data_IF_552655294654
#
_entry.id   IF_552655294654
#
_cell.length_a   1.000
_cell.length_b   1.000
_cell.length_c   1.000
_cell.angle_alpha   90.00
_cell.angle_beta   90.00
_cell.angle_gamma   90.00
#
_symmetry.space_group_name_H-M   'P 1'
#
loop_
_entity.id
_entity.type
_entity.pdbx_description
1 polymer ?
#
# COMPACT_ATOMS: atom_id res chain seq x y z
N UNK A 1 3.18 1.43 -4.17
CA UNK A 1 4.23 1.50 -3.98
C UNK A 1 5.27 0.14 -3.69
N UNK A 2 4.87 -0.25 -2.08
CA UNK A 2 5.57 -1.54 -1.66
C UNK A 2 5.61 -3.09 -2.58
N UNK A 3 4.41 -3.09 -3.35
CA UNK A 3 3.61 -4.12 -4.09
C UNK A 3 5.09 -4.49 -5.31
N UNK A 4 5.37 -2.97 -5.78
CA UNK A 4 5.76 -2.53 -6.84
C UNK A 4 7.15 -2.65 -6.92
N UNK A 5 7.69 -2.29 -5.87
CA UNK A 5 9.14 -3.14 -4.86
C UNK A 5 9.44 -4.24 -4.33
N UNK A 6 8.24 -4.86 -4.34
CA UNK A 6 8.41 -6.44 -3.91
C UNK A 6 8.67 -6.88 -4.96
N UNK A 7 7.79 -6.44 -5.99
CA UNK A 7 7.93 -7.47 -7.36
C UNK A 7 9.32 -7.72 -8.02
N UNK A 8 10.19 -6.93 -7.91
CA UNK A 8 11.34 -6.53 -8.19
C UNK A 8 12.56 -7.10 -7.35
N UNK A 9 12.88 -6.87 -5.80
CA UNK A 9 13.54 -6.85 -4.80
C UNK A 9 13.04 -8.04 -3.94
N UNK A 10 12.06 -8.39 -3.73
CA UNK A 10 11.63 -9.13 -2.29
C UNK A 10 11.10 -10.52 -2.77
N UNK A 11 10.12 -11.18 -1.63
CA UNK A 11 9.72 -12.31 -2.26
C UNK A 11 8.62 -12.85 -2.32
N UNK A 12 8.05 -13.50 -2.70
CA UNK A 12 6.25 -13.88 -3.15
C UNK A 12 5.34 -13.64 -1.85
N UNK A 13 6.60 -14.49 -0.78
CA UNK A 13 5.67 -14.28 0.10
C UNK A 13 5.09 -12.85 0.15
N UNK A 14 6.07 -11.64 0.39
CA UNK A 14 6.40 -10.40 1.41
C UNK A 14 5.46 -9.54 0.64
N UNK A 15 4.59 -10.15 -0.47
CA UNK A 15 3.57 -9.34 -1.21
C UNK A 15 2.31 -8.89 -0.54
N UNK A 16 2.34 -11.09 0.19
CA UNK A 16 0.97 -11.16 1.06
C UNK A 16 0.56 -10.29 1.99
N UNK A 17 1.95 -9.20 2.35
CA UNK A 17 2.46 -8.74 3.69
C UNK A 17 1.31 -7.54 3.96
N UNK A 18 1.15 -6.80 1.96
CA UNK A 18 0.33 -5.96 1.85
C UNK A 18 -1.05 -5.49 2.44
N UNK A 19 -1.41 -7.02 2.24
CA UNK A 19 -2.83 -6.92 2.84
C UNK A 19 -2.71 -6.38 4.55
N UNK A 20 -2.04 -6.56 5.35
CA UNK A 20 -2.00 -6.02 6.54
C UNK A 20 -2.01 -5.06 6.46
N UNK A 21 -0.63 -4.18 5.66
CA UNK A 21 -0.57 -3.46 5.64
C UNK A 21 -1.34 -2.23 5.45
N UNK A 22 -2.12 -2.31 4.59
CA UNK A 22 -3.24 -1.40 3.43
C UNK A 22 -4.26 -1.30 5.22
N UNK A 23 -4.57 -2.26 5.83
CA UNK A 23 -5.31 -1.89 7.27
C UNK A 23 -4.73 -0.66 8.23
N UNK A 24 -3.53 -0.55 7.82
CA UNK A 24 -2.86 0.79 8.67
C UNK A 24 -3.09 1.93 7.80
N UNK A 25 -3.09 1.80 6.86
CA UNK A 25 -2.76 2.91 5.31
C UNK A 25 -3.99 4.04 5.66
N UNK A 26 -5.56 3.04 6.10
CA UNK A 26 -6.69 4.05 6.65
C UNK A 26 -7.08 4.35 7.79
N UNK A 27 -8.36 5.34 7.67
CA UNK A 27 -8.88 5.99 8.71
C UNK A 27 -9.08 5.24 9.93
N UNK A 28 -9.06 4.11 9.60
CA UNK A 28 -9.60 3.18 11.09
C UNK A 28 -8.70 2.54 12.05
N UNK A 29 -6.88 2.71 11.67
CA UNK A 29 -6.13 2.62 12.92
C UNK A 29 -5.89 4.21 13.72
N UNK A 30 -6.19 4.90 12.67
CA UNK A 30 -6.14 6.40 13.07
C UNK A 30 -7.32 6.74 14.13
N UNK A 31 -8.41 6.53 13.70
CA UNK A 31 -9.38 6.48 14.97
C UNK A 31 -9.57 5.77 15.82
N UNK A 32 -9.29 4.64 16.34
CA UNK A 32 -9.01 3.86 16.80
C UNK A 32 -8.19 4.36 18.03
N UNK A 33 -7.29 4.96 17.57
CA UNK A 33 -5.51 5.15 18.26
C UNK A 33 -5.87 6.43 18.63
N UNK A 34 -6.68 7.54 18.20
CA UNK A 34 -6.82 8.63 18.64
C UNK A 34 -8.27 8.20 19.86
N UNK A 35 -9.07 7.02 19.58
CA UNK A 35 -9.81 6.88 20.74
C UNK A 35 -9.77 6.25 21.20
N UNK A 36 -8.59 5.15 21.48
CA UNK A 36 -7.99 4.86 22.65
C UNK A 36 -6.99 5.40 23.24
N UNK A 37 -6.50 6.80 23.11
CA UNK A 37 -5.95 7.75 23.46
C UNK A 37 -6.25 8.73 24.63
N UNK A 38 -7.63 8.67 24.45
CA UNK A 38 -8.44 9.77 24.95
C UNK A 38 -8.63 10.89 24.39
N UNK A 39 -7.78 11.11 22.93
CA UNK A 39 -8.01 12.30 21.98
C UNK A 39 -9.31 12.65 21.67
N UNK A 40 -10.13 11.54 21.04
CA UNK A 40 -11.38 11.86 20.44
C UNK A 40 -12.37 10.60 21.24
N UNK A 41 -13.72 10.84 20.85
CA UNK A 41 -14.98 9.80 20.70
C UNK A 41 -15.52 9.84 19.04
N UNK A 42 -15.05 8.72 18.68
CA UNK A 42 -16.25 8.25 16.99
C UNK A 42 -16.86 7.71 17.60
N UNK A 43 -18.12 7.79 16.28
CA UNK A 43 -19.05 6.85 16.15
C UNK A 43 -18.39 5.49 15.75
N UNK A 44 -18.58 4.38 16.43
CA UNK A 44 -17.88 3.44 16.21
C UNK A 44 -19.01 2.62 14.47
N UNK A 45 -19.89 3.35 14.39
CA UNK A 45 -20.06 3.11 12.93
C UNK A 45 -19.17 3.53 11.62
N UNK A 46 -18.21 4.82 12.10
CA UNK A 46 -17.54 5.19 11.27
C UNK A 46 -16.07 3.95 11.28
N UNK A 47 -15.70 3.80 12.41
CA UNK A 47 -15.04 2.58 12.62
C UNK A 47 -15.19 1.43 11.59
N UNK A 48 -16.52 1.30 11.94
CA UNK A 48 -17.27 -0.19 10.83
C UNK A 48 -17.18 -0.39 9.22
N UNK A 49 -17.14 1.41 9.24
CA UNK A 49 -17.05 1.62 7.47
C UNK A 49 -16.04 1.80 7.06
N UNK A 50 -15.06 2.14 8.08
CA UNK A 50 -13.71 1.88 7.61
C UNK A 50 -12.73 0.51 7.35
N UNK A 51 -13.58 -0.94 7.58
CA UNK A 51 -12.73 -2.09 7.80
C UNK A 51 -13.68 -2.90 6.72
N UNK A 52 -15.27 -2.72 6.51
CA UNK A 52 -16.06 -2.85 6.29
C UNK A 52 -15.55 -3.59 4.57
N UNK A 53 -15.39 -2.82 3.63
CA UNK A 53 -14.61 -3.46 2.33
C UNK A 53 -13.25 -4.71 2.66
N UNK A 54 -12.49 -4.88 3.28
CA UNK A 54 -11.49 -5.64 3.61
C UNK A 54 -12.31 -6.84 4.42
N UNK A 55 -13.05 -6.57 5.30
CA UNK A 55 -14.42 -7.91 5.76
C UNK A 55 -14.63 -8.63 4.51
N UNK A 56 -15.10 -7.65 3.73
CA UNK A 56 -15.87 -8.02 2.89
C UNK A 56 -14.68 -8.89 1.87
N UNK A 57 -13.95 -8.19 1.39
CA UNK A 57 -13.43 -9.04 0.52
C UNK A 57 -12.66 -10.42 1.49
N UNK A 58 -12.36 -10.18 2.34
CA UNK A 58 -12.09 -11.76 2.87
C UNK A 58 -13.21 -12.91 3.31
N UNK A 59 -14.21 -12.05 3.42
CA UNK A 59 -15.21 -13.53 3.20
C UNK A 59 -15.67 -13.96 1.87
N UNK A 60 -15.70 -12.81 0.67
CA UNK A 60 -15.77 -13.46 -0.53
C UNK A 60 -14.63 -14.30 -1.06
N UNK A 61 -13.28 -13.94 -0.56
CA UNK A 61 -12.05 -14.43 -1.25
C UNK A 61 -12.18 -16.18 -0.61
N UNK A 62 -12.62 -15.74 0.87
CA UNK A 62 -12.75 -17.57 1.56
C UNK A 62 -13.98 -18.72 1.25
N UNK A 63 -14.80 -17.62 0.44
CA UNK A 63 -16.57 -18.49 0.23
C UNK A 63 -16.25 -19.00 -1.15
N UNK A 64 -15.53 -17.95 -1.99
CA UNK A 64 -15.16 -18.37 -3.24
C UNK A 64 -13.96 -18.19 -3.84
N UNK A 65 -13.48 -19.49 -4.33
CA UNK A 65 -11.97 -19.70 -4.66
C UNK A 65 -11.97 -18.97 -6.43
N UNK A 66 -12.94 -19.09 -7.07
CA UNK A 66 -12.95 -18.96 -8.29
C UNK A 66 -13.19 -16.93 -8.75
N UNK A 67 -13.70 -16.71 -7.51
CA UNK A 67 -13.43 -15.38 -7.39
C UNK A 67 -12.34 -14.87 -6.92
N UNK A 68 -11.85 -15.09 -5.80
CA UNK A 68 -9.87 -15.39 -5.23
C UNK A 68 -9.74 -15.15 -7.07
N UNK A 69 -9.43 -16.40 -7.45
CA UNK A 69 -8.48 -16.75 -8.52
C UNK A 69 -8.51 -15.39 -9.38
N UNK A 70 -10.20 -14.73 -10.04
CA UNK A 70 -10.14 -13.74 -10.58
C UNK A 70 -9.64 -12.20 -10.39
N UNK A 71 -9.92 -12.13 -8.66
CA UNK A 71 -9.74 -10.65 -8.97
C UNK A 71 -8.26 -10.49 -8.19
N UNK A 72 -7.30 -11.68 -8.02
CA UNK A 72 -6.03 -12.34 -7.56
C UNK A 72 -5.56 -11.64 -9.24
N UNK A 73 -5.73 -11.72 -10.05
CA UNK A 73 -5.22 -11.68 -11.50
C UNK A 73 -5.42 -9.99 -11.90
N UNK A 74 -6.11 -9.01 -11.33
CA UNK A 74 -6.38 -7.56 -11.42
C UNK A 74 -5.45 -6.98 -10.54
N UNK A 75 -4.71 -7.92 -9.70
CA UNK A 75 -4.08 -6.89 -8.80
C UNK A 75 -2.23 -6.23 -9.65
N UNK A 76 -1.69 -7.22 -10.36
CA UNK A 76 -0.41 -6.69 -11.17
C UNK A 76 -0.89 -5.70 -12.38
N UNK A 77 -2.02 -6.14 -12.67
CA UNK A 77 -2.45 -4.90 -13.95
C UNK A 77 -2.72 -3.34 -12.96
N UNK A 78 -3.42 -3.59 -12.38
CA UNK A 78 -3.23 -2.26 -11.24
C UNK A 78 -2.44 -1.55 -10.74
N UNK A 79 -1.26 -2.24 -10.52
CA UNK A 79 0.23 -1.65 -10.03
C UNK A 79 0.33 -0.46 -11.26
N UNK A 80 0.46 -0.42 -12.64
CA UNK A 80 1.00 0.66 -13.40
C UNK A 80 0.25 1.73 -13.38
N UNK A 81 -1.29 1.26 -12.92
CA UNK A 81 -2.37 2.48 -13.03
C UNK A 81 -2.23 2.97 -11.53
N UNK A 82 -2.09 2.25 -10.68
CA UNK A 82 -1.82 2.77 -9.41
C UNK A 82 -0.60 3.98 -8.92
N UNK A 83 0.53 3.49 -9.71
CA UNK A 83 1.58 4.02 -10.23
C UNK A 83 1.20 5.59 -10.80
N UNK A 84 0.99 5.37 -11.74
CA UNK A 84 0.33 6.71 -12.71
C UNK A 84 -0.71 7.41 -12.12
N UNK A 85 -1.71 7.34 -11.35
CA UNK A 85 -2.38 7.85 -10.27
C UNK A 85 -1.86 8.40 -9.19
N UNK A 86 -0.94 7.52 -8.63
CA UNK A 86 0.01 8.25 -7.79
C UNK A 86 0.50 9.08 -8.19
N UNK A 87 1.28 9.59 -9.30
CA UNK A 87 2.32 10.08 -9.58
C UNK A 87 1.65 11.48 -10.35
N UNK A 88 0.06 11.15 -10.73
CA UNK A 88 -0.93 12.58 -11.39
C UNK A 88 -1.27 13.11 -10.10
N UNK A 89 -1.28 12.47 -8.81
CA UNK A 89 -1.93 13.25 -8.26
C UNK A 89 -1.25 13.31 -6.89
N UNK A 90 0.23 13.52 -7.18
CA UNK A 90 1.57 14.28 -5.90
C UNK A 90 0.93 15.98 -7.38
N UNK A 91 0.68 16.42 -5.56
CA UNK A 91 0.71 17.78 -5.47
C UNK A 91 1.86 18.71 -4.95
N UNK A 92 2.55 19.06 -5.94
CA UNK A 92 3.89 19.77 -5.38
C UNK A 92 3.45 21.24 -5.14
N UNK A 93 2.81 21.58 -5.29
CA UNK A 93 1.87 22.84 -4.46
C UNK A 93 1.78 22.46 -3.06
N UNK A 94 1.51 21.27 -2.29
CA UNK A 94 1.60 20.73 -1.15
C UNK A 94 2.85 20.88 -0.50
N UNK A 95 4.04 20.62 -1.09
CA UNK A 95 4.62 19.77 -0.85
C UNK A 95 5.62 21.61 -0.55
N UNK A 96 5.14 22.53 -1.10
CA UNK A 96 6.12 23.78 -1.51
C UNK A 96 5.10 24.54 0.42
N UNK A 97 3.95 24.49 0.07
CA UNK A 97 3.37 24.86 1.46
C UNK A 97 3.78 24.37 2.39
N UNK A 98 4.16 23.02 2.90
CA UNK A 98 4.48 22.55 3.90
C UNK A 98 5.54 22.95 4.17
N UNK A 99 6.70 23.24 2.93
CA UNK A 99 7.50 23.60 3.10
C UNK A 99 8.76 22.54 3.86
N UNK A 100 9.63 23.40 4.58
CA UNK A 100 10.84 22.83 5.27
C UNK A 100 10.28 21.24 6.03
N UNK A 101 8.98 21.54 6.90
CA UNK A 101 8.52 20.55 7.58
C UNK A 101 7.82 20.17 6.86
N UNK A 102 7.24 19.55 5.67
CA UNK A 102 6.74 18.65 5.45
C UNK A 102 8.05 17.65 4.41
N UNK A 103 8.97 18.05 4.35
CA UNK A 103 10.62 17.30 3.70
C UNK A 103 10.45 16.86 4.76
N UNK A 104 11.23 17.64 5.99
CA UNK A 104 11.75 16.73 7.14
C UNK A 104 10.52 15.73 7.60
N UNK A 105 9.46 15.84 7.74
CA UNK A 105 8.79 15.05 8.36
C UNK A 105 8.53 13.77 7.00
N UNK A 106 8.84 13.91 5.69
CA UNK A 106 8.57 12.88 5.22
C UNK A 106 10.30 12.02 5.06
N UNK A 107 11.06 12.47 5.44
CA UNK A 107 12.14 12.33 5.52
C UNK A 107 12.11 11.45 7.38
N UNK A 108 11.83 11.66 8.14
CA UNK A 108 11.78 11.50 9.42
C UNK A 108 11.18 10.52 9.31
N UNK A 109 9.70 9.83 8.42
CA UNK A 109 9.11 9.11 8.27
C UNK A 109 9.99 7.92 8.16
N UNK A 110 10.48 8.05 6.49
CA UNK A 110 11.46 6.72 5.93
C UNK A 110 12.73 6.78 7.05
N UNK A 111 13.67 7.49 7.87
CA UNK A 111 14.31 6.68 8.75
C UNK A 111 13.42 6.12 10.04
N UNK A 112 12.62 6.93 10.71
CA UNK A 112 12.28 6.39 12.10
C UNK A 112 11.23 4.92 12.12
N UNK A 113 10.89 4.97 10.72
CA UNK A 113 10.19 4.03 10.38
C UNK A 113 10.76 2.63 9.60
N UNK A 114 11.76 3.53 8.74
CA UNK A 114 12.19 2.23 8.00
C UNK A 114 13.82 1.45 8.34
N UNK A 115 14.41 2.09 9.85
CA UNK A 115 15.50 1.67 11.30
C UNK A 115 14.42 0.24 11.99
N UNK A 116 13.93 0.60 12.35
CA UNK A 116 12.83 -0.37 12.54
C UNK A 116 12.30 -1.73 12.28
N UNK A 117 11.75 -0.97 10.98
CA UNK A 117 11.23 -2.30 9.75
C UNK A 117 12.43 -2.94 9.36
N UNK A 118 13.58 -2.40 8.53
CA UNK A 118 15.01 -3.06 8.46
C UNK A 118 15.45 -4.20 9.37
N UNK A 119 15.05 -3.87 10.93
CA UNK A 119 15.70 -4.97 11.72
C UNK A 119 14.24 -6.12 12.15
N UNK A 120 13.48 -5.65 11.99
CA UNK A 120 12.26 -6.29 12.01
C UNK A 120 12.04 -7.79 10.73
N UNK A 121 12.07 -6.85 9.89
CA UNK A 121 12.12 -7.92 8.86
C UNK A 121 13.66 -9.13 8.50
N UNK A 122 14.74 -8.36 9.26
CA UNK A 122 15.87 -9.15 9.61
C UNK A 122 15.88 -10.63 10.52
N UNK A 123 15.24 -10.01 11.58
CA UNK A 123 14.67 -10.97 12.54
C UNK A 123 13.44 -12.13 12.27
N UNK A 124 12.48 -11.56 11.34
CA UNK A 124 11.55 -12.34 10.96
C UNK A 124 12.06 -13.14 9.77
N UNK A 125 13.34 -13.05 9.41
CA UNK A 125 14.22 -14.09 8.42
C UNK A 125 14.02 -13.27 6.65
N UNK A 126 14.04 -11.94 6.79
CA UNK A 126 14.34 -11.55 5.45
C UNK A 126 15.42 -10.69 5.85
N UNK A 127 15.93 -10.23 4.82
CA UNK A 127 17.69 -9.44 4.37
C UNK A 127 17.63 -7.87 4.94
N UNK A 128 16.06 -7.11 5.27
CA UNK A 128 16.09 -6.38 5.14
C UNK A 128 15.06 -5.22 4.32
N UNK A 129 15.12 -5.60 3.05
CA UNK A 129 14.54 -5.05 2.01
C UNK A 129 13.25 -4.66 1.62
N UNK A 130 12.64 -5.78 2.24
CA UNK A 130 11.29 -5.55 1.97
C UNK A 130 10.49 -4.46 3.64
N UNK A 131 11.24 -4.96 4.52
CA UNK A 131 11.46 -3.45 5.87
C UNK A 131 11.12 -2.06 5.20
N UNK A 132 12.39 -1.79 4.39
CA UNK A 132 12.55 -0.55 4.03
C UNK A 132 12.32 -0.07 2.92
N UNK A 133 11.82 -1.39 1.81
CA UNK A 133 10.17 -0.60 0.98
C UNK A 133 8.96 -0.30 1.66
N UNK A 134 9.01 -1.09 2.79
CA UNK A 134 7.25 -0.35 3.74
C UNK A 134 8.10 0.88 4.25
N UNK A 135 8.72 1.50 4.78
CA UNK A 135 8.68 2.74 5.04
C UNK A 135 8.49 3.97 4.22
N UNK A 136 7.07 3.91 3.75
CA UNK A 136 6.68 4.72 3.38
C UNK A 136 5.04 5.39 3.67
N UNK A 137 4.71 6.68 3.30
CA UNK A 137 3.23 6.59 3.37
C UNK A 137 2.39 6.85 2.53
N UNK A 138 1.42 5.73 2.57
CA UNK A 138 0.55 5.48 1.62
C UNK A 138 -0.43 6.54 1.16
N UNK A 139 -0.40 6.41 -0.18
CA UNK A 139 -1.35 7.78 -0.43
C UNK A 139 -2.69 8.50 -0.34
N UNK A 140 -3.59 7.13 0.20
CA UNK A 140 -4.49 7.23 0.72
C UNK A 140 -5.06 8.25 1.85
N UNK A 141 -3.45 8.29 2.39
CA UNK A 141 -3.34 8.37 4.01
C UNK A 141 -3.87 10.18 3.76
N UNK A 142 -3.40 10.48 3.06
CA UNK A 142 -3.65 12.15 2.67
C UNK A 142 -5.56 12.64 3.15
N UNK A 143 -6.20 11.44 2.92
CA UNK A 143 -7.72 11.70 2.64
C UNK A 143 -7.97 11.80 4.48
N UNK A 144 -7.17 11.15 5.40
CA UNK A 144 -7.20 10.14 6.58
C UNK A 144 -7.60 11.56 7.25
N UNK A 145 -7.08 12.84 7.24
CA UNK A 145 -7.52 14.05 8.15
C UNK A 145 -8.86 14.41 7.92
N UNK A 146 -9.26 14.82 6.45
CA UNK A 146 -10.65 14.61 6.14
C UNK A 146 -11.68 14.08 6.74
N UNK A 147 -11.23 12.53 6.65
CA UNK A 147 -12.67 12.13 7.07
C UNK A 147 -12.13 11.63 8.80
N UNK A 148 -11.08 11.81 9.34
CA UNK A 148 -10.97 12.13 10.81
C UNK A 148 -12.55 13.52 11.85
N UNK A 149 -11.79 14.47 10.29
CA UNK A 149 -13.00 15.75 11.08
C UNK A 149 -14.27 15.84 10.67
N UNK A 150 -14.54 15.04 9.54
CA UNK A 150 -16.06 14.75 9.07
C UNK A 150 -16.38 13.59 10.12
N UNK A 151 -16.10 12.62 11.03
CA UNK A 151 -16.25 11.91 12.13
C UNK A 151 -16.38 12.59 13.79
N UNK A 152 -15.31 13.86 13.37
CA UNK A 152 -15.09 14.44 14.64
C UNK A 152 -14.82 15.68 14.39
N UNK A 153 -16.28 16.78 14.55
CA UNK A 153 -15.51 17.94 14.48
C UNK A 153 -14.15 19.06 14.83
N UNK A 154 -13.92 18.16 15.92
CA UNK A 154 -12.81 18.32 16.99
C UNK A 154 -11.46 18.80 16.36
N UNK A 155 -11.46 18.15 15.07
CA UNK A 155 -10.40 18.01 14.11
C UNK A 155 -10.80 18.70 12.95
N UNK A 156 -11.97 19.79 12.75
CA UNK A 156 -11.93 20.54 11.82
C UNK A 156 -10.70 21.38 11.16
N UNK A 157 -10.23 22.03 12.43
CA UNK A 157 -9.22 23.24 12.14
C UNK A 157 -7.95 22.58 11.98
N UNK A 158 -7.95 21.26 12.65
CA UNK A 158 -6.12 20.52 12.18
C UNK A 158 -6.48 19.63 10.72
N UNK A 159 -7.25 19.62 10.07
CA UNK A 159 -7.71 18.55 8.44
C UNK A 159 -6.88 19.17 7.50
N UNK A 160 -7.19 20.58 7.90
CA UNK A 160 -6.70 21.21 6.45
C UNK A 160 -4.60 21.24 6.37
N UNK A 161 -4.38 21.58 7.58
CA UNK A 161 -2.74 21.26 7.66
C UNK A 161 -2.40 19.69 7.83
N UNK A 162 -2.68 19.14 8.05
CA UNK A 162 -2.33 17.75 8.48
C UNK A 162 -3.09 16.91 6.98
N UNK A 163 -3.37 17.37 6.37
CA UNK A 163 -4.00 16.95 5.14
C UNK A 163 -2.26 17.44 3.91
N UNK A 164 -2.26 18.97 4.18
CA UNK A 164 -0.76 19.47 3.54
C UNK A 164 0.54 18.61 4.21
N UNK A 165 0.25 18.52 5.07
CA UNK A 165 1.96 17.77 5.90
C UNK A 165 1.71 16.20 5.07
N UNK A 166 0.75 15.66 5.00
CA UNK A 166 0.48 13.90 4.68
C UNK A 166 0.79 13.73 3.62
N UNK A 167 0.40 14.73 2.63
CA UNK A 167 0.58 14.60 1.30
C UNK A 167 2.16 15.26 0.35
N UNK A 168 2.83 15.82 1.35
CA UNK A 168 4.28 16.25 1.46
C UNK A 168 4.90 15.15 1.89
N UNK A 169 4.33 14.60 3.24
CA UNK A 169 5.31 13.01 3.41
C UNK A 169 5.16 11.98 1.78
N UNK A 170 3.61 11.88 1.27
CA UNK A 170 3.31 11.00 0.29
C UNK A 170 4.78 10.32 -0.29
N UNK A 171 4.59 12.52 -1.23
CA UNK A 171 5.59 12.79 -1.94
C UNK A 171 6.99 12.34 -1.97
N UNK A 172 7.43 13.00 -0.69
CA UNK A 172 8.86 12.59 -0.74
C UNK A 172 9.13 11.24 -0.20
N UNK A 173 8.16 10.29 0.29
CA UNK A 173 8.59 9.27 0.81
C UNK A 173 8.34 8.50 -0.80
N UNK A 174 7.52 8.60 -1.58
CA UNK A 174 7.37 8.37 -2.72
C UNK A 174 8.57 8.24 -3.32
N UNK A 175 9.82 9.31 -3.59
CA UNK A 175 10.97 9.35 -4.24
C UNK A 175 11.78 8.80 -3.25
N UNK A 176 12.02 9.09 -1.41
CA UNK A 176 13.15 8.33 -1.21
C UNK A 176 13.05 6.70 -1.14
N UNK A 177 11.54 6.62 -0.79
CA UNK A 177 11.52 4.58 -0.39
C UNK A 177 11.93 3.75 -1.70
N UNK A 178 11.91 4.26 -3.02
CA UNK A 178 12.91 3.01 -3.53
C UNK A 178 14.11 3.63 -3.71
N UNK A 179 14.73 4.58 -3.73
CA UNK A 179 16.05 5.34 -4.22
C UNK A 179 16.65 4.45 -2.69
N UNK A 180 16.86 4.34 -1.22
CA UNK A 180 16.92 3.93 -0.04
C UNK A 180 16.78 2.32 -0.30
N UNK A 181 15.49 1.77 -1.18
CA UNK A 181 15.36 0.14 -0.83
C UNK A 181 16.23 -0.42 -2.09
N UNK A 182 16.75 0.49 -2.83
CA UNK A 182 17.21 -0.09 -4.55
C UNK A 182 19.25 0.40 -3.82
N UNK A 183 19.29 1.01 -2.58
CA UNK A 183 20.59 0.91 -2.32
C UNK A 183 20.75 0.01 -1.47
N UNK A 184 19.99 -0.29 -0.26
CA UNK A 184 20.43 -1.15 0.83
C UNK A 184 19.98 -2.48 0.05
N UNK A 185 18.92 -3.12 -1.11
CA UNK A 185 19.54 -4.20 -2.05
C UNK A 185 20.83 -4.31 -2.64
N UNK A 186 21.59 -2.74 -3.18
CA UNK A 186 23.17 -3.10 -3.44
C UNK A 186 24.03 -3.45 -2.15
N UNK A 187 23.56 -3.62 -0.81
CA UNK A 187 24.29 -3.39 -0.11
C UNK A 187 24.66 -5.15 0.55
N UNK A 188 22.87 -5.04 0.14
CA UNK A 188 22.73 -6.55 1.51
C UNK A 188 22.19 -7.60 0.02
N UNK A 189 22.31 -7.66 -0.99
CA UNK A 189 21.65 -8.08 -1.98
C UNK A 189 20.21 -8.33 -2.28
N UNK A 190 19.38 -8.89 -3.15
CA UNK A 190 18.14 -9.08 -3.73
C UNK A 190 17.57 -10.72 -2.72
N UNK A 191 16.38 -10.73 -2.17
CA UNK A 191 15.83 -11.53 -1.81
C UNK A 191 14.98 -12.10 -2.90
N UNK A 192 15.37 -12.82 -3.79
CA UNK A 192 14.27 -12.85 -5.23
C UNK A 192 14.37 -14.64 -5.01
N UNK A 193 13.12 -15.22 -4.20
CA UNK A 193 13.65 -16.47 -4.32
C UNK A 193 12.97 -16.57 -5.94
N UNK A 194 13.14 -17.95 -6.73
CA UNK A 194 13.23 -18.37 -7.73
C UNK A 194 11.57 -18.22 -8.27
N UNK A 195 11.24 -17.91 -9.33
CA UNK A 195 10.09 -17.70 -9.90
C UNK A 195 8.93 -18.97 -9.81
N UNK A 196 8.52 -19.80 -8.72
CA UNK A 196 7.34 -20.73 -9.52
C UNK A 196 6.94 -20.91 -10.75
N UNK A 197 7.12 -21.19 -11.38
CA UNK A 197 7.05 -20.95 -12.78
C UNK A 197 5.27 -21.46 -12.89
N UNK A 198 4.48 -20.62 -12.24
CA UNK A 198 2.90 -20.87 -12.39
C UNK A 198 2.69 -21.56 -13.64
N UNK A 199 2.73 -22.57 -14.23
CA UNK A 199 2.22 -22.99 -15.61
C UNK A 199 0.59 -22.79 -15.99
N UNK A 200 0.76 -21.60 -16.75
CA UNK A 200 -0.13 -21.14 -17.28
C UNK A 200 -0.51 -21.90 -17.98
N UNK A 201 -1.75 -23.11 -17.22
CA UNK A 201 -2.25 -24.10 -18.55
C UNK A 201 -2.64 -23.52 -19.82
N UNK A 202 -2.16 -24.05 -20.85
CA UNK A 202 -1.91 -23.30 -22.19
C UNK A 202 -3.44 -23.17 -23.16
N UNK A 203 -4.15 -22.16 -22.54
CA UNK A 203 -5.22 -21.76 -23.54
C UNK A 203 -5.93 -23.05 -24.91
N UNK A 204 -6.86 -23.45 -23.69
CA UNK A 204 -7.32 -24.62 -24.92
C UNK A 204 -7.37 -24.45 -26.14
N UNK A 205 -6.88 -24.79 -26.74
CA UNK A 205 -6.72 -24.53 -28.34
C UNK A 205 -8.14 -24.52 -29.30
N UNK A 206 -8.58 -23.65 -29.77
CA UNK A 206 -10.31 -23.60 -30.22
C UNK A 206 -9.85 -24.76 -30.84
N UNK A 207 -10.62 -25.82 -31.33
CA UNK A 207 -10.99 -26.36 -31.99
C UNK A 207 -11.29 -25.80 -33.21
N UNK A 208 -10.30 -26.28 -34.19
CA UNK A 208 -10.26 -25.89 -35.96
C UNK A 208 -11.88 -26.66 -36.39
N UNK A 209 -12.71 -25.68 -36.35
CA UNK A 209 -13.77 -26.61 -37.27
C UNK A 209 -13.98 -27.25 -38.53
N UNK A 210 -14.11 -28.60 -38.75
CA UNK A 210 -13.60 -29.23 -39.58
C UNK A 210 -14.51 -28.90 -40.85
N UNK A 211 -13.82 -28.68 -42.40
CA UNK A 211 -14.41 -28.44 -43.55
C UNK A 211 -15.63 -29.01 -43.32
N UNK A 212 -16.72 -28.35 -43.89
CA UNK A 212 -17.99 -28.80 -44.31
C UNK A 212 -17.67 -29.24 -45.88
N UNK A 213 -17.70 -30.61 -46.15
CA UNK A 213 -17.46 -30.82 -47.59
C UNK A 213 -19.53 -30.52 -48.22
N UNK A 214 -19.54 -29.85 -48.78
CA UNK A 214 -20.56 -29.47 -49.72
C UNK A 214 -21.25 -30.46 -50.00
N UNK A 215 -22.04 -31.10 -50.27
CA UNK A 215 -23.07 -31.51 -51.27
C UNK A 215 -23.61 -30.48 -52.11
#
# INVERSE_FOLDING_TARGET
LYMALMGQYGRPRDVGAYTIMTLESGPFLTMLTLGVAGLSSFHWQALVGAILPLVIGMIIGNLDREMRAFLSKAVPVMIPFFAFALGTGLNLSQVWQAGLLGIGMGVAVVVVTGIPLFFADRLTGGNGVAGVAAASTAGNAAAVPAIVAAANPAYLDAAGPATILIAACVVVTAILTPVCTAWIAGIVGRDIEPEEDVAVAPLPTAAVPAPTVGR
#
